data_IF_779076160621
#
_entry.id   IF_779076160621
#
_cell.length_a   1.000
_cell.length_b   1.000
_cell.length_c   1.000
_cell.angle_alpha   90.00
_cell.angle_beta   90.00
_cell.angle_gamma   90.00
#
_symmetry.space_group_name_H-M   'P 1'
#
loop_
_entity.id
_entity.type
_entity.pdbx_description
1 polymer ?
#
# COMPACT_ATOMS: atom_id res chain seq x y z
N UNK A 1 19.29 18.22 37.75
CA UNK A 1 19.97 18.06 36.52
C UNK A 1 19.92 16.91 36.01
N UNK A 2 19.19 16.62 35.05
CA UNK A 2 19.88 15.73 33.50
C UNK A 2 18.66 16.48 32.46
N UNK A 3 18.76 16.13 31.42
CA UNK A 3 18.66 16.65 29.99
C UNK A 3 16.82 16.42 29.98
N UNK A 4 15.85 17.25 29.51
CA UNK A 4 15.08 17.42 28.90
C UNK A 4 15.70 18.25 27.71
N UNK A 5 15.84 16.56 26.40
CA UNK A 5 15.79 17.09 25.43
C UNK A 5 14.46 17.40 24.61
N UNK A 6 14.07 18.79 24.18
CA UNK A 6 13.14 19.07 23.27
C UNK A 6 13.86 18.61 21.72
N UNK A 7 13.02 18.01 21.46
CA UNK A 7 12.62 17.90 19.45
C UNK A 7 12.91 19.03 18.83
N UNK A 8 13.76 19.73 18.82
CA UNK A 8 13.62 21.38 17.60
C UNK A 8 12.81 21.33 16.86
N UNK A 9 11.24 21.84 16.82
CA UNK A 9 10.92 22.53 15.75
C UNK A 9 12.22 23.18 15.11
N UNK A 10 12.61 22.84 13.40
CA UNK A 10 13.14 23.45 12.64
C UNK A 10 12.42 24.63 12.14
N UNK A 11 12.28 25.47 13.14
CA UNK A 11 11.91 27.12 12.61
C UNK A 11 13.63 27.15 11.58
N UNK A 12 13.28 26.64 10.58
CA UNK A 12 14.36 26.59 9.31
C UNK A 12 13.94 28.09 9.02
N UNK A 13 14.86 29.69 8.90
CA UNK A 13 14.76 30.70 8.12
C UNK A 13 13.71 30.19 7.05
N UNK A 14 12.34 31.36 7.42
CA UNK A 14 12.18 31.37 6.34
C UNK A 14 12.22 32.06 5.14
N UNK A 15 12.89 31.47 4.01
CA UNK A 15 13.05 31.27 2.85
C UNK A 15 11.75 32.10 2.15
N UNK A 16 11.53 33.14 1.86
CA UNK A 16 10.36 33.63 1.87
C UNK A 16 9.85 32.75 0.23
N UNK A 17 9.53 31.74 0.09
CA UNK A 17 8.18 31.06 -1.03
C UNK A 17 7.49 31.62 -1.40
N UNK A 18 7.32 32.40 -2.59
CA UNK A 18 6.59 33.40 -2.99
C UNK A 18 4.91 32.90 -2.49
N UNK A 19 4.60 33.93 -1.28
CA UNK A 19 3.35 33.04 -1.01
C UNK A 19 2.04 33.51 -2.56
N UNK A 20 1.88 31.95 -2.99
CA UNK A 20 1.16 31.75 -4.30
C UNK A 20 -0.29 32.58 -3.88
N UNK A 21 -0.67 33.72 -4.42
CA UNK A 21 -2.05 34.99 -5.00
C UNK A 21 -3.05 33.52 -4.42
N UNK A 22 -4.05 33.48 -3.25
CA UNK A 22 -5.06 32.74 -3.28
C UNK A 22 -6.23 33.28 -4.42
N UNK A 23 -6.06 33.97 -5.06
CA UNK A 23 -6.66 34.90 -6.42
C UNK A 23 -6.51 34.48 -7.55
N UNK A 24 -5.47 33.59 -7.84
CA UNK A 24 -5.73 32.74 -9.33
C UNK A 24 -6.05 31.33 -9.16
N UNK A 25 -7.65 31.35 -8.93
CA UNK A 25 -8.08 30.09 -9.34
C UNK A 25 -8.69 30.45 -10.78
N UNK A 26 -8.18 30.23 -11.73
CA UNK A 26 -8.51 29.74 -12.93
C UNK A 26 -9.65 28.52 -12.65
N UNK A 27 -10.71 28.66 -12.78
CA UNK A 27 -11.89 27.60 -12.41
C UNK A 27 -11.48 26.79 -14.27
N UNK A 28 -10.17 25.77 -14.20
CA UNK A 28 -10.26 24.79 -14.77
C UNK A 28 -9.12 24.37 -14.32
N UNK A 29 -8.24 23.13 -13.80
CA UNK A 29 -9.27 21.44 -13.72
C UNK A 29 -9.58 21.40 -12.29
N UNK A 30 -11.02 21.46 -12.18
CA UNK A 30 -11.72 20.37 -11.26
C UNK A 30 -11.70 19.36 -11.85
N UNK A 31 -10.34 18.36 -10.47
CA UNK A 31 -10.25 16.87 -10.56
C UNK A 31 -11.14 15.90 -10.70
N UNK A 32 -11.45 15.45 -11.85
CA UNK A 32 -12.91 14.27 -12.31
C UNK A 32 -13.05 13.68 -11.24
N UNK A 33 -13.89 13.62 -10.29
CA UNK A 33 -13.72 12.25 -9.57
C UNK A 33 -14.40 10.63 -9.86
N UNK A 34 -13.51 9.91 -9.36
CA UNK A 34 -13.65 8.78 -9.87
C UNK A 34 -14.79 8.16 -10.04
N UNK A 35 -15.18 7.13 -10.96
CA UNK A 35 -16.34 6.37 -11.38
C UNK A 35 -16.99 5.45 -10.03
N UNK A 36 -18.48 5.23 -10.10
CA UNK A 36 -18.59 4.54 -8.91
C UNK A 36 -18.49 2.95 -8.57
N UNK A 37 -17.70 2.59 -10.11
CA UNK A 37 -17.13 1.03 -9.92
C UNK A 37 -15.61 0.94 -9.80
N UNK A 38 -14.59 2.13 -9.68
CA UNK A 38 -13.63 2.43 -9.24
C UNK A 38 -13.33 2.43 -7.88
N UNK A 39 -14.89 3.10 -7.46
CA UNK A 39 -14.77 3.67 -5.70
C UNK A 39 -15.14 2.62 -4.91
N UNK A 40 -15.90 1.48 -5.57
CA UNK A 40 -16.50 -0.05 -4.84
C UNK A 40 -15.54 -0.59 -4.97
N UNK A 41 -14.62 -0.57 -6.02
CA UNK A 41 -13.01 -1.61 -5.94
C UNK A 41 -12.31 -0.98 -4.83
N UNK A 42 -12.08 0.22 -4.80
CA UNK A 42 -11.10 0.53 -4.12
C UNK A 42 -11.78 0.72 -2.01
N UNK A 43 -13.26 0.83 -1.77
CA UNK A 43 -13.60 0.49 -0.67
C UNK A 43 -13.00 -1.01 -0.40
N UNK A 44 -13.99 -2.16 -1.14
CA UNK A 44 -13.49 -3.46 -1.04
C UNK A 44 -12.07 -3.28 -0.60
N UNK A 45 -11.03 -3.06 -1.39
CA UNK A 45 -9.57 -3.36 -1.06
C UNK A 45 -9.23 -2.78 0.38
N UNK A 46 -9.82 -1.62 0.92
CA UNK A 46 -9.67 -1.25 1.89
C UNK A 46 -10.02 -1.67 3.01
N UNK A 47 -11.45 -2.73 2.63
CA UNK A 47 -12.07 -3.58 3.54
C UNK A 47 -10.61 -4.70 4.08
N UNK A 48 -10.14 -5.19 3.02
CA UNK A 48 -9.08 -6.47 3.13
C UNK A 48 -8.22 -5.85 4.03
N UNK A 49 -7.20 -4.24 3.55
CA UNK A 49 -6.41 -3.91 3.93
C UNK A 49 -6.55 -3.99 5.64
N UNK A 50 -7.84 -3.34 5.89
CA UNK A 50 -8.43 -3.34 7.06
C UNK A 50 -8.49 -3.89 8.20
N UNK A 51 -8.73 -5.26 7.67
CA UNK A 51 -8.95 -6.85 8.53
C UNK A 51 -7.54 -7.14 9.06
N UNK A 52 -6.34 -6.74 8.53
CA UNK A 52 -5.07 -6.90 8.60
C UNK A 52 -4.65 -6.48 10.21
N UNK A 53 -5.75 -5.87 10.52
CA UNK A 53 -5.03 -5.40 12.12
C UNK A 53 -5.92 -6.17 13.37
N UNK A 54 -6.90 -7.17 12.76
CA UNK A 54 -7.57 -8.02 13.66
C UNK A 54 -6.86 -9.33 14.05
N UNK A 55 -7.43 -9.66 15.04
CA UNK A 55 -6.33 -11.07 15.67
C UNK A 55 -6.74 -11.89 14.91
N UNK A 56 -5.46 -12.73 14.92
CA UNK A 56 -5.36 -13.80 14.24
C UNK A 56 -6.26 -15.07 13.86
N UNK A 57 -7.62 -15.33 15.18
CA UNK A 57 -8.29 -16.20 15.33
C UNK A 57 -9.60 -15.47 14.20
N UNK A 58 -9.65 -14.24 14.80
CA UNK A 58 -10.57 -13.28 14.06
C UNK A 58 -10.56 -13.15 12.22
N UNK A 59 -8.95 -13.27 11.80
CA UNK A 59 -8.84 -13.14 10.63
C UNK A 59 -9.20 -14.86 9.70
N UNK A 60 -8.61 -15.78 10.41
CA UNK A 60 -8.73 -17.28 10.08
C UNK A 60 -10.04 -17.81 9.98
N UNK A 61 -11.17 -18.00 11.45
CA UNK A 61 -12.31 -17.62 10.92
C UNK A 61 -13.58 -16.33 10.31
N UNK A 62 -12.62 -15.96 9.34
CA UNK A 62 -13.47 -14.58 8.55
C UNK A 62 -14.76 -13.68 10.10
N UNK A 63 -14.36 -13.81 11.02
CA UNK A 63 -15.36 -13.50 12.12
C UNK A 63 -15.35 -12.24 12.73
N UNK A 64 -14.45 -10.97 12.03
CA UNK A 64 -13.64 -9.72 12.16
C UNK A 64 -15.14 -9.06 12.43
N UNK A 65 -16.22 -8.92 12.43
CA UNK A 65 -17.52 -7.96 12.56
C UNK A 65 -17.61 -7.14 11.12
N UNK A 66 -17.97 -6.07 11.39
CA UNK A 66 -18.22 -4.97 10.66
C UNK A 66 -16.83 -4.49 9.46
N UNK A 67 -15.74 -5.42 9.50
CA UNK A 67 -14.78 -4.84 8.73
C UNK A 67 -14.33 -6.19 7.73
N UNK A 68 -15.49 -7.15 7.82
CA UNK A 68 -15.05 -8.45 6.89
C UNK A 68 -16.23 -8.01 5.80
N UNK A 69 -15.90 -8.11 4.32
CA UNK A 69 -16.44 -7.83 3.58
C UNK A 69 -16.50 -9.13 2.52
N UNK A 70 -17.54 -9.28 2.29
CA UNK A 70 -17.95 -10.57 1.29
C UNK A 70 -17.79 -12.21 2.00
N UNK A 71 -17.31 -12.81 1.52
CA UNK A 71 -16.71 -14.07 2.18
C UNK A 71 -15.14 -14.23 1.66
N UNK A 72 -14.18 -14.56 2.58
CA UNK A 72 -12.92 -14.75 2.11
C UNK A 72 -12.38 -16.31 2.90
N UNK A 73 -12.31 -16.67 2.06
CA UNK A 73 -11.61 -18.53 2.62
C UNK A 73 -9.96 -17.96 2.92
N UNK A 74 -9.58 -17.63 4.26
CA UNK A 74 -8.41 -17.64 4.92
C UNK A 74 -7.63 -18.96 5.08
N UNK A 75 -6.45 -19.47 4.05
CA UNK A 75 -5.83 -20.12 4.19
C UNK A 75 -4.32 -20.19 4.57
N UNK A 76 -3.68 -18.71 5.34
CA UNK A 76 -2.54 -18.35 5.74
C UNK A 76 -2.52 -17.05 6.72
N UNK A 77 -2.18 -17.32 8.24
CA UNK A 77 -1.95 -15.72 8.94
C UNK A 77 -0.20 -16.51 8.68
N UNK A 78 0.31 -15.11 8.39
CA UNK A 78 1.91 -14.75 8.44
C UNK A 78 2.38 -13.95 9.93
N UNK A 79 3.58 -13.98 10.05
CA UNK A 79 3.94 -12.94 11.24
C UNK A 79 5.00 -13.24 11.19
N UNK A 80 5.95 -11.86 12.17
CA UNK A 80 7.46 -11.74 12.21
C UNK A 80 7.29 -11.10 13.53
N UNK A 81 8.13 -11.57 14.51
CA UNK A 81 7.73 -11.04 15.77
C UNK A 81 8.93 -9.97 15.90
N UNK A 82 9.97 -10.40 15.23
CA UNK A 82 11.14 -9.07 15.35
C UNK A 82 11.08 -8.22 14.78
N UNK A 83 9.83 -7.95 13.57
CA UNK A 83 9.49 -6.45 12.58
C UNK A 83 8.43 -6.30 13.18
N UNK A 84 7.73 -6.92 13.86
CA UNK A 84 6.42 -7.09 13.86
C UNK A 84 5.62 -7.23 13.08
N UNK A 85 6.04 -8.25 11.96
CA UNK A 85 5.10 -7.62 10.50
C UNK A 85 4.20 -8.54 10.98
N UNK A 86 2.92 -8.57 10.28
CA UNK A 86 2.26 -9.78 10.42
C UNK A 86 0.97 -9.21 9.14
N UNK A 87 0.33 -10.51 8.77
CA UNK A 87 -0.86 -10.16 7.80
C UNK A 87 -1.28 -11.92 7.35
N UNK A 88 -2.08 -11.69 6.40
CA UNK A 88 -2.84 -13.37 5.93
C UNK A 88 -2.98 -13.23 4.52
N UNK A 89 -3.33 -14.32 3.99
CA UNK A 89 -3.32 -14.50 2.66
C UNK A 89 -4.73 -15.56 2.67
N UNK A 90 -5.62 -15.19 1.35
CA UNK A 90 -6.96 -16.03 1.30
C UNK A 90 -7.54 -15.88 0.03
N UNK A 91 -8.84 -16.45 -0.77
CA UNK A 91 -9.50 -16.32 -1.91
C UNK A 91 -11.10 -15.90 -1.21
N UNK A 92 -11.46 -15.30 -2.42
CA UNK A 92 -12.55 -15.90 -2.62
C UNK A 92 -13.40 -15.84 -3.39
N UNK A 93 -13.92 -17.11 -3.69
CA UNK A 93 -14.44 -17.77 -4.90
C UNK A 93 -15.93 -17.62 -5.64
N UNK A 94 -16.41 -16.76 -5.37
CA UNK A 94 -17.15 -15.81 -6.00
C UNK A 94 -16.83 -15.09 -6.91
N UNK A 95 -16.03 -14.12 -5.99
CA UNK A 95 -15.57 -12.86 -6.88
C UNK A 95 -14.27 -13.34 -7.63
N UNK A 96 -13.79 -14.39 -7.57
CA UNK A 96 -12.43 -15.20 -8.25
C UNK A 96 -11.06 -14.22 -8.23
N UNK A 97 -10.91 -14.11 -6.60
CA UNK A 97 -10.05 -13.09 -5.92
C UNK A 97 -9.58 -14.20 -5.11
N UNK A 98 -7.76 -13.72 -5.24
CA UNK A 98 -7.29 -14.12 -4.08
C UNK A 98 -6.20 -12.42 -3.19
N UNK A 99 -6.30 -12.59 -2.31
CA UNK A 99 -6.18 -11.49 -1.51
C UNK A 99 -4.55 -11.77 -0.61
N UNK A 100 -3.54 -10.97 -0.75
CA UNK A 100 -2.77 -10.88 0.22
C UNK A 100 -2.66 -9.70 1.03
N UNK A 101 -2.72 -9.75 2.38
CA UNK A 101 -3.31 -8.21 3.27
C UNK A 101 -2.17 -8.19 4.07
N UNK A 102 -1.11 -7.22 4.05
CA UNK A 102 -0.29 -6.42 4.89
C UNK A 102 -0.89 -5.28 5.57
N UNK A 103 -0.53 -5.80 7.28
CA UNK A 103 -1.17 -5.10 8.56
C UNK A 103 0.09 -3.92 8.58
N UNK A 104 -0.55 -2.58 8.97
CA UNK A 104 0.33 -1.09 9.20
C UNK A 104 0.88 -1.71 11.11
N UNK A 105 1.97 -0.36 11.21
CA UNK A 105 1.59 -0.59 12.70
C UNK A 105 0.70 -0.52 13.39
N UNK A 106 1.05 -1.39 14.88
CA UNK A 106 0.06 -1.34 15.97
C UNK A 106 -0.02 -0.13 16.84
N UNK A 107 1.40 0.33 16.53
CA UNK A 107 1.11 2.23 17.11
C UNK A 107 1.11 2.89 16.12
N UNK A 108 0.19 3.58 15.53
CA UNK A 108 0.39 4.11 14.24
C UNK A 108 0.64 5.93 14.21
N UNK A 109 0.61 6.28 15.65
CA UNK A 109 0.63 7.95 16.08
C UNK A 109 2.31 7.57 16.21
N UNK A 110 2.72 6.72 17.09
CA UNK A 110 4.49 6.36 17.67
C UNK A 110 5.05 6.78 16.10
N UNK A 111 4.38 5.89 15.61
CA UNK A 111 5.57 5.42 14.27
C UNK A 111 5.86 6.53 13.18
N UNK A 112 4.29 6.90 12.45
CA UNK A 112 4.60 8.25 12.15
C UNK A 112 5.75 9.40 12.74
N UNK A 113 5.71 9.21 13.72
CA UNK A 113 6.60 10.50 14.86
C UNK A 113 8.32 9.99 14.44
N UNK A 114 8.44 8.80 14.66
CA UNK A 114 10.02 8.12 15.17
C UNK A 114 10.24 7.48 13.73
N UNK A 115 9.54 8.17 12.45
CA UNK A 115 9.84 7.60 11.27
C UNK A 115 11.24 7.49 11.05
N UNK A 116 12.55 6.61 10.73
CA UNK A 116 13.64 6.97 9.84
C UNK A 116 13.54 6.94 8.54
N UNK A 117 14.50 7.59 7.57
CA UNK A 117 14.68 7.72 6.41
C UNK A 117 15.71 6.72 6.38
N UNK A 118 16.37 5.43 6.49
CA UNK A 118 17.57 4.48 5.70
C UNK A 118 17.39 4.26 4.99
N UNK A 119 18.43 4.71 3.43
CA UNK A 119 18.06 3.91 2.76
C UNK A 119 19.07 2.13 2.48
N UNK A 120 18.81 1.79 1.98
CA UNK A 120 19.19 -0.04 1.69
C UNK A 120 19.11 -0.03 0.30
N UNK A 121 20.30 -0.62 -0.22
CA UNK A 121 20.34 -0.89 -1.78
C UNK A 121 19.18 -1.46 -1.84
N UNK A 122 18.47 -1.98 -3.44
CA UNK A 122 17.40 -2.47 -4.12
C UNK A 122 17.82 -3.50 -4.90
N UNK A 123 17.83 -4.60 -4.97
CA UNK A 123 18.09 -5.80 -6.07
C UNK A 123 16.86 -6.27 -6.91
N UNK A 124 16.61 -6.06 -8.18
CA UNK A 124 15.87 -6.43 -8.98
C UNK A 124 16.47 -6.70 -10.35
N UNK A 125 15.83 -7.74 -11.23
CA UNK A 125 15.68 -7.87 -12.25
C UNK A 125 15.32 -6.76 -13.24
N UNK A 126 16.17 -6.18 -14.20
CA UNK A 126 15.97 -4.74 -15.51
C UNK A 126 15.65 -3.94 -13.75
N UNK A 127 16.34 -3.72 -13.07
CA UNK A 127 16.34 -2.27 -12.08
C UNK A 127 17.34 -1.34 -12.89
N UNK A 128 17.05 -0.20 -12.38
CA UNK A 128 17.95 1.46 -12.47
C UNK A 128 19.32 1.64 -11.93
N UNK A 129 20.02 1.16 -12.11
CA UNK A 129 21.76 1.44 -11.36
C UNK A 129 21.17 2.01 -9.69
N UNK A 130 22.01 1.74 -8.77
CA UNK A 130 21.52 2.31 -7.41
C UNK A 130 20.04 2.65 -6.88
N UNK A 131 19.34 1.94 -7.37
CA UNK A 131 18.34 1.89 -7.02
C UNK A 131 18.02 1.43 -5.42
N UNK A 132 16.97 2.67 -4.33
CA UNK A 132 17.28 2.23 -2.97
C UNK A 132 15.88 2.08 -2.40
N UNK A 133 15.60 1.39 -1.28
CA UNK A 133 14.48 1.47 -0.66
C UNK A 133 14.66 1.75 0.46
N UNK A 134 13.86 1.92 1.36
CA UNK A 134 13.82 2.33 2.94
C UNK A 134 14.28 0.80 3.68
N UNK A 135 14.89 1.39 4.27
CA UNK A 135 15.97 0.29 5.00
C UNK A 135 14.56 -0.98 5.93
N UNK A 136 14.29 -0.59 6.64
CA UNK A 136 12.96 -0.42 7.88
C UNK A 136 12.24 -1.91 6.75
N UNK A 137 11.47 -1.15 6.02
CA UNK A 137 10.11 -1.59 4.83
C UNK A 137 10.87 -2.66 4.36
N UNK A 138 12.04 -3.16 3.80
CA UNK A 138 12.29 -4.07 3.15
C UNK A 138 12.96 -5.19 3.91
N UNK A 139 13.60 -4.74 5.13
CA UNK A 139 14.04 -5.59 6.22
C UNK A 139 12.60 -6.30 6.14
N UNK A 140 11.36 -5.83 6.98
CA UNK A 140 10.10 -6.47 7.24
C UNK A 140 9.33 -7.01 6.16
N UNK A 141 9.28 -6.69 4.82
CA UNK A 141 9.28 -7.26 3.82
C UNK A 141 9.78 -8.83 3.54
N UNK A 142 11.08 -8.75 3.64
CA UNK A 142 11.60 -10.20 3.47
C UNK A 142 11.49 -10.63 5.12
N UNK A 143 11.19 -10.35 5.76
CA UNK A 143 11.84 -11.28 7.53
C UNK A 143 10.00 -11.67 7.42
N UNK A 144 8.88 -11.80 6.08
CA UNK A 144 8.02 -12.62 5.80
C UNK A 144 7.79 -13.54 4.60
N UNK A 145 8.66 -13.18 3.78
CA UNK A 145 8.70 -12.97 1.96
C UNK A 145 8.50 -14.96 2.07
N UNK A 146 9.27 -15.64 2.76
CA UNK A 146 8.97 -16.75 2.72
C UNK A 146 7.71 -17.72 2.80
N UNK A 147 6.58 -16.90 4.19
CA UNK A 147 5.97 -17.32 4.38
C UNK A 147 5.11 -17.03 3.32
N UNK A 148 4.85 -15.85 3.16
CA UNK A 148 4.06 -15.57 2.00
C UNK A 148 4.22 -16.04 0.78
N UNK A 149 5.29 -16.42 0.54
CA UNK A 149 5.52 -17.34 -0.96
C UNK A 149 4.77 -18.76 -0.84
N UNK A 150 5.04 -19.17 0.61
CA UNK A 150 4.64 -20.84 0.81
C UNK A 150 2.77 -20.88 1.25
N UNK A 151 2.28 -19.40 1.77
CA UNK A 151 0.94 -19.17 1.73
C UNK A 151 0.48 -19.10 0.35
N UNK A 152 0.55 -18.39 -0.83
CA UNK A 152 0.43 -18.12 -1.85
C UNK A 152 0.49 -19.39 -2.26
N UNK A 153 1.48 -20.01 -2.79
CA UNK A 153 1.61 -21.66 -3.08
C UNK A 153 0.23 -22.40 -2.68
N UNK A 154 -0.05 -22.64 -1.60
CA UNK A 154 -0.88 -23.29 -0.60
C UNK A 154 -2.34 -22.68 -1.03
N UNK A 155 -2.21 -21.63 -0.94
CA UNK A 155 -3.78 -21.13 -1.54
C UNK A 155 -4.03 -20.96 -2.78
N UNK A 156 -2.67 -21.33 -3.94
CA UNK A 156 -3.15 -21.35 -4.98
C UNK A 156 -3.90 -23.08 -5.64
N UNK A 157 -2.69 -23.55 -4.78
CA UNK A 157 -3.24 -25.47 -5.02
C UNK A 157 -4.57 -25.65 -4.12
N UNK A 158 -5.07 -25.25 -3.34
CA UNK A 158 -6.52 -25.13 -2.72
C UNK A 158 -7.83 -24.81 -4.11
N UNK A 159 -7.44 -23.81 -5.09
CA UNK A 159 -7.99 -23.08 -5.64
C UNK A 159 -7.78 -24.35 -7.16
N UNK A 160 -6.45 -24.61 -7.53
CA UNK A 160 -6.35 -25.85 -8.59
C UNK A 160 -6.59 -24.93 -9.96
N UNK A 161 -5.94 -25.99 -10.93
CA UNK A 161 -5.55 -25.29 -12.39
C UNK A 161 -6.77 -25.13 -12.87
N UNK A 162 -8.07 -25.24 -12.32
CA UNK A 162 -9.15 -25.40 -13.22
C UNK A 162 -9.86 -23.42 -13.59
N UNK A 163 -9.26 -22.76 -13.12
CA UNK A 163 -9.66 -21.26 -13.20
C UNK A 163 -8.79 -20.35 -13.37
N UNK A 164 -8.35 -20.19 -14.64
CA UNK A 164 -7.36 -19.28 -15.27
C UNK A 164 -7.99 -17.66 -14.59
N UNK A 165 -8.66 -17.37 -13.99
CA UNK A 165 -10.37 -16.22 -13.93
C UNK A 165 -9.76 -15.85 -12.55
N UNK A 166 -9.00 -16.10 -11.91
CA UNK A 166 -8.30 -15.22 -10.14
C UNK A 166 -7.76 -14.21 -10.98
N UNK A 167 -7.94 -13.15 -10.14
CA UNK A 167 -7.28 -12.12 -9.62
C UNK A 167 -6.32 -12.16 -8.38
N UNK A 168 -4.84 -11.39 -8.15
CA UNK A 168 -4.29 -11.62 -7.53
C UNK A 168 -4.26 -10.24 -6.90
N UNK A 169 -5.18 -9.45 -5.59
CA UNK A 169 -4.77 -8.02 -4.72
C UNK A 169 -4.09 -8.65 -4.28
N UNK A 170 -2.85 -7.69 -4.07
CA UNK A 170 -1.83 -7.35 -3.13
C UNK A 170 -2.33 -6.11 -2.20
N UNK A 171 -2.46 -5.89 -0.85
CA UNK A 171 -3.21 -4.79 -0.07
C UNK A 171 -2.46 -4.35 1.15
N UNK A 172 -2.02 -2.97 1.85
CA UNK A 172 -1.78 -2.82 3.27
C UNK A 172 -2.55 -1.48 3.26
N UNK A 173 -2.32 -1.09 4.88
CA UNK A 173 -2.23 0.03 5.18
C UNK A 173 -1.23 0.60 6.04
N UNK A 174 -0.84 2.13 5.62
CA UNK A 174 0.32 2.87 6.39
C UNK A 174 1.72 1.88 6.45
N UNK A 175 2.34 1.23 7.16
CA UNK A 175 3.85 0.68 7.06
C UNK A 175 3.20 -0.84 5.85
N UNK A 176 2.26 -1.44 6.39
CA UNK A 176 1.75 -2.56 5.68
C UNK A 176 1.38 -2.33 4.16
N UNK A 177 1.21 -1.50 3.33
CA UNK A 177 1.21 -0.73 2.15
C UNK A 177 2.69 -0.24 1.82
N UNK A 178 3.56 0.16 2.24
CA UNK A 178 5.19 0.05 2.07
C UNK A 178 5.21 -1.53 1.13
N UNK A 179 4.95 -2.50 3.02
CA UNK A 179 5.62 -4.08 3.03
C UNK A 179 4.73 -4.72 1.60
N UNK A 180 3.47 -4.64 1.53
CA UNK A 180 2.87 -4.61 0.20
C UNK A 180 3.28 -4.31 -0.99
N UNK A 181 4.01 -3.52 -1.61
CA UNK A 181 4.72 -2.63 -2.35
C UNK A 181 6.05 -3.87 -2.83
N UNK A 182 6.60 -3.94 -1.50
CA UNK A 182 7.74 -4.59 -1.86
C UNK A 182 7.05 -6.04 -2.18
N UNK A 183 6.23 -6.45 -1.43
CA UNK A 183 5.55 -8.13 -1.61
C UNK A 183 4.76 -8.25 -2.98
N UNK A 184 4.18 -7.06 -3.57
CA UNK A 184 4.26 -7.69 -5.28
C UNK A 184 5.04 -7.71 -6.30
N UNK A 185 6.20 -6.32 -6.08
CA UNK A 185 7.40 -7.11 -6.44
C UNK A 185 7.52 -8.67 -6.47
N UNK A 186 8.30 -9.10 -5.55
CA UNK A 186 8.27 -10.45 -4.75
C UNK A 186 7.66 -11.41 -5.28
N UNK A 187 6.12 -11.20 -5.57
CA UNK A 187 4.99 -12.04 -5.68
C UNK A 187 5.50 -11.61 -7.76
N UNK A 188 4.71 -10.63 -8.24
CA UNK A 188 5.61 -10.66 -9.72
C UNK A 188 6.62 -11.07 -10.29
N UNK A 189 8.11 -10.96 -9.69
CA UNK A 189 8.95 -12.01 -9.86
C UNK A 189 9.28 -13.22 -10.27
N UNK A 190 8.28 -13.97 -9.12
CA UNK A 190 7.71 -15.39 -9.29
C UNK A 190 6.71 -15.64 -10.80
N UNK A 191 6.24 -15.31 -11.25
CA UNK A 191 5.38 -14.65 -12.62
C UNK A 191 6.37 -14.39 -13.80
N UNK A 192 7.06 -13.62 -13.39
CA UNK A 192 7.90 -13.51 -14.31
C UNK A 192 9.22 -14.07 -15.02
N UNK A 193 9.68 -14.97 -14.17
CA UNK A 193 10.95 -16.24 -13.89
C UNK A 193 10.29 -17.33 -14.03
N UNK A 194 9.45 -17.93 -14.81
CA UNK A 194 8.89 -19.03 -14.22
C UNK A 194 9.77 -20.71 -14.25
N UNK A 195 11.12 -20.46 -14.87
CA UNK A 195 12.01 -21.08 -14.31
C UNK A 195 13.22 -21.08 -13.45
N UNK A 196 12.99 -20.01 -12.74
CA UNK A 196 13.56 -19.96 -11.53
C UNK A 196 13.66 -20.82 -10.50
N UNK A 197 14.65 -21.11 -9.59
CA UNK A 197 14.20 -22.41 -8.43
C UNK A 197 13.49 -21.98 -7.34
N UNK A 198 13.33 -20.50 -7.44
CA UNK A 198 12.60 -19.90 -6.37
C UNK A 198 11.07 -19.33 -7.16
N UNK A 199 10.67 -19.71 -8.11
CA UNK A 199 9.46 -19.89 -9.14
C UNK A 199 8.32 -20.98 -8.17
N UNK A 200 7.15 -20.75 -8.81
CA UNK A 200 6.20 -21.60 -8.87
C UNK A 200 5.83 -22.94 -9.52
N UNK A 201 5.34 -24.29 -9.00
CA UNK A 201 5.43 -25.17 -10.03
C UNK A 201 4.25 -24.88 -11.22
N UNK A 202 4.58 -25.20 -12.65
CA UNK A 202 3.69 -24.42 -13.09
C UNK A 202 2.53 -24.65 -13.49
N UNK A 203 1.73 -25.27 -12.74
CA UNK A 203 0.28 -25.79 -12.76
C UNK A 203 0.17 -24.47 -11.84
N UNK A 204 0.16 -23.94 -10.71
CA UNK A 204 -0.01 -23.35 -10.36
C UNK A 204 -0.08 -21.35 -10.65
N UNK A 205 1.05 -21.25 -11.43
CA UNK A 205 1.60 -19.89 -12.25
C UNK A 205 0.43 -20.06 -13.32
N UNK A 206 -0.52 -21.00 -13.56
CA UNK A 206 -2.01 -20.43 -14.77
C UNK A 206 -3.25 -20.21 -13.44
N UNK A 207 -3.21 -20.46 -12.52
CA UNK A 207 -4.49 -20.14 -11.56
C UNK A 207 -4.49 -18.46 -11.45
N UNK A 208 -3.96 -17.90 -11.64
CA UNK A 208 -3.76 -16.00 -11.73
C UNK A 208 -3.44 -15.80 -13.08
N UNK A 209 -4.26 -14.68 -13.80
CA UNK A 209 -4.08 -14.57 -14.29
C UNK A 209 -2.76 -13.06 -13.91
N UNK A 210 -1.81 -13.27 -15.05
CA UNK A 210 -0.03 -12.04 -14.68
C UNK A 210 -1.05 -10.94 -14.64
N UNK A 211 -1.89 -10.78 -15.70
CA UNK A 211 -2.25 -8.83 -16.22
C UNK A 211 -3.34 -8.66 -14.85
N UNK A 212 -3.51 -9.27 -13.89
CA UNK A 212 -4.80 -9.33 -12.95
C UNK A 212 -4.33 -8.97 -11.70
N UNK A 213 -2.66 -8.60 -11.47
CA UNK A 213 -2.05 -8.85 -10.17
C UNK A 213 -2.00 -7.15 -9.95
N UNK A 214 -2.63 -6.70 -9.21
CA UNK A 214 -3.32 -5.54 -8.42
C UNK A 214 -2.56 -5.64 -7.15
N UNK A 215 -2.24 -3.51 -7.05
CA UNK A 215 -1.83 -3.48 -5.52
C UNK A 215 -2.46 -2.30 -5.31
N UNK A 216 -3.23 -2.30 -4.53
CA UNK A 216 -4.22 -1.17 -3.83
C UNK A 216 -3.79 -1.05 -2.40
N UNK A 217 -3.24 0.29 -2.18
CA UNK A 217 -2.52 0.96 -0.89
C UNK A 217 -2.94 1.93 -0.09
N UNK A 218 -3.40 1.74 1.23
CA UNK A 218 -3.59 3.08 1.84
C UNK A 218 -2.62 3.68 2.69
N UNK A 219 -2.50 4.89 2.77
CA UNK A 219 -2.22 5.81 3.67
C UNK A 219 -0.65 5.37 3.36
N UNK A 220 -0.01 4.90 2.07
CA UNK A 220 1.29 4.53 1.61
C UNK A 220 1.89 5.40 2.17
N UNK A 221 3.49 5.32 3.12
CA UNK A 221 4.50 5.95 3.10
C UNK A 221 5.34 5.78 1.41
N UNK A 222 6.56 6.72 1.34
CA UNK A 222 7.22 6.01 -0.18
C UNK A 222 8.10 5.58 0.53
N UNK A 223 8.26 4.60 -0.88
CA UNK A 223 9.31 2.68 -0.31
C UNK A 223 10.48 3.40 -0.72
N UNK A 224 10.91 3.69 -2.00
CA UNK A 224 11.77 3.87 -2.66
C UNK A 224 12.37 5.30 -3.58
N UNK A 225 13.62 5.42 -3.78
CA UNK A 225 13.73 6.48 -4.37
C UNK A 225 13.07 6.62 -6.11
N UNK A 226 13.81 7.57 -6.83
CA UNK A 226 12.65 7.55 -8.05
C UNK A 226 12.75 6.40 -9.16
N UNK A 227 14.04 5.79 -8.54
CA UNK A 227 14.69 4.82 -9.33
C UNK A 227 13.92 3.68 -9.16
N UNK A 228 13.66 3.17 -7.67
CA UNK A 228 12.37 2.36 -7.12
C UNK A 228 11.17 2.55 -7.64
N UNK A 229 10.55 3.68 -7.58
CA UNK A 229 9.08 4.15 -7.65
C UNK A 229 9.07 3.96 -9.39
N UNK A 230 9.59 4.27 -10.19
CA UNK A 230 9.71 3.92 -11.68
C UNK A 230 9.56 2.50 -12.38
N UNK A 231 10.45 1.59 -11.20
CA UNK A 231 10.58 0.12 -11.43
C UNK A 231 9.15 -0.54 -10.60
N UNK A 232 8.97 -0.35 -9.52
CA UNK A 232 7.91 -0.29 -9.13
C UNK A 232 6.35 -0.41 -9.81
N UNK A 233 6.29 0.89 -10.56
CA UNK A 233 5.54 0.89 -11.34
C UNK A 233 5.26 0.12 -12.33
N UNK A 234 6.53 0.47 -13.24
CA UNK A 234 6.15 -0.31 -14.33
C UNK A 234 5.84 -1.94 -14.43
N UNK A 235 6.32 -2.39 -13.65
CA UNK A 235 6.62 -3.85 -13.26
C UNK A 235 4.94 -4.19 -12.35
N UNK A 236 4.53 -3.32 -11.98
CA UNK A 236 2.70 -4.18 -11.31
C UNK A 236 2.52 -3.42 -12.53
N UNK A 237 2.25 -2.43 -13.24
CA UNK A 237 1.21 -2.06 -13.93
C UNK A 237 1.43 -3.30 -14.83
N UNK A 238 2.50 -3.62 -15.64
CA UNK A 238 2.93 -3.81 -16.95
C UNK A 238 2.80 -2.91 -18.03
N UNK A 239 2.76 -1.43 -17.06
CA UNK A 239 2.20 -0.69 -18.43
C UNK A 239 0.70 0.10 -18.03
N UNK A 240 -0.25 -0.65 -17.55
CA UNK A 240 -1.38 -0.31 -17.96
C UNK A 240 -2.07 0.48 -16.90
N UNK A 241 -3.13 1.71 -16.28
CA UNK A 241 -3.01 2.49 -15.61
C UNK A 241 -4.28 1.66 -14.41
N UNK A 242 -3.55 0.55 -13.73
CA UNK A 242 -4.70 -0.01 -12.62
C UNK A 242 -3.88 -0.38 -11.36
N UNK A 243 -2.64 0.46 -11.48
CA UNK A 243 -2.43 0.92 -10.14
C UNK A 243 -3.06 1.87 -9.05
N UNK A 244 -3.37 1.91 -7.85
CA UNK A 244 -4.28 2.89 -7.25
C UNK A 244 -3.72 3.08 -5.71
N UNK A 245 -3.43 3.87 -5.38
CA UNK A 245 -2.64 4.21 -4.08
C UNK A 245 -3.94 5.41 -3.69
N UNK A 246 -4.04 5.35 -2.21
CA UNK A 246 -4.57 6.32 -1.43
C UNK A 246 -3.03 6.67 -0.92
N UNK A 247 -2.90 8.13 -1.21
CA UNK A 247 -1.76 8.22 -0.72
C UNK A 247 -1.46 9.36 0.69
N UNK A 248 -1.04 9.04 1.81
CA UNK A 248 -0.99 9.90 2.90
C UNK A 248 0.42 9.76 3.85
N UNK A 249 1.25 11.03 3.23
CA UNK A 249 2.74 10.91 3.97
C UNK A 249 3.97 9.70 3.85
N UNK A 250 4.50 10.54 3.99
CA UNK A 250 6.13 11.27 4.96
C UNK A 250 5.89 12.15 3.51
N UNK A 251 7.20 12.94 3.48
CA UNK A 251 7.56 14.34 2.50
C UNK A 251 8.86 14.17 1.98
N UNK A 252 8.87 14.83 0.78
CA UNK A 252 9.69 14.40 -0.71
C UNK A 252 11.35 14.91 0.20
N UNK A 253 11.26 15.27 0.88
CA UNK A 253 12.68 15.74 1.68
C UNK A 253 13.72 14.97 1.98
N UNK A 254 13.45 13.55 1.50
CA UNK A 254 14.84 12.49 1.58
C UNK A 254 15.57 11.82 0.33
N UNK A 255 14.67 12.16 -0.65
CA UNK A 255 15.15 11.95 -2.03
C UNK A 255 14.41 10.77 -2.49
N UNK A 256 13.19 10.17 -1.41
CA UNK A 256 12.34 9.51 -1.67
C UNK A 256 11.10 9.86 -2.80
N UNK A 257 10.44 8.68 -3.52
CA UNK A 257 9.38 9.46 -4.40
C UNK A 257 8.44 8.82 -4.28
N UNK A 258 6.85 9.07 -4.41
CA UNK A 258 5.63 7.75 -4.39
C UNK A 258 5.73 7.25 -5.50
N UNK A 259 5.29 6.03 -5.92
CA UNK A 259 5.19 5.84 -7.65
C UNK A 259 3.88 6.50 -7.77
N UNK A 260 3.44 6.43 -9.06
CA UNK A 260 2.46 7.47 -9.54
C UNK A 260 0.99 7.07 -9.48
N UNK A 261 -0.20 7.45 -9.94
CA UNK A 261 -1.23 7.34 -9.63
C UNK A 261 -2.07 7.32 -8.26
N UNK A 262 -1.78 8.49 -7.55
CA UNK A 262 -2.13 8.73 -6.37
C UNK A 262 -3.95 8.99 -6.86
N UNK A 263 -4.96 8.28 -5.78
CA UNK A 263 -6.44 8.59 -5.72
C UNK A 263 -6.11 9.10 -4.18
N UNK A 264 -6.83 10.40 -4.60
CA UNK A 264 -7.15 11.59 -3.00
C UNK A 264 -8.48 11.66 -2.66
N UNK A 265 -8.43 11.55 -1.64
CA UNK A 265 -9.90 11.77 -0.94
C UNK A 265 -9.66 13.32 -0.55
N UNK A 266 -10.48 14.52 -1.41
CA UNK A 266 -10.51 15.72 -0.83
C UNK A 266 -10.74 15.98 0.63
N UNK A 267 -10.86 17.59 0.87
CA UNK A 267 -11.35 17.82 1.80
C UNK A 267 -13.18 18.29 1.80
N UNK A 268 -13.88 17.78 0.76
CA UNK A 268 -15.23 17.91 0.48
C UNK A 268 -15.78 16.05 0.48
N UNK A 269 -14.48 15.36 0.43
CA UNK A 269 -15.08 14.03 0.72
C UNK A 269 -15.09 13.19 -0.90
N UNK A 270 -14.87 14.16 -1.99
CA UNK A 270 -14.82 13.80 -3.12
C UNK A 270 -13.62 12.94 -3.25
N UNK A 271 -13.87 11.54 -4.12
CA UNK A 271 -12.32 10.76 -4.40
C UNK A 271 -12.04 11.05 -5.95
N UNK A 272 -10.82 11.93 -6.08
CA UNK A 272 -10.29 11.74 -7.10
C UNK A 272 -9.09 11.23 -7.80
N UNK A 273 -8.91 11.66 -8.76
CA UNK A 273 -7.52 10.82 -10.09
C UNK A 273 -6.43 11.93 -9.85
N UNK A 274 -5.33 12.13 -9.58
CA UNK A 274 -4.52 12.61 -9.74
C UNK A 274 -3.31 12.66 -10.69
N UNK A 275 -2.86 13.72 -11.19
CA UNK A 275 -2.08 13.79 -12.17
C UNK A 275 -0.43 13.45 -11.70
N UNK A 276 0.03 12.23 -11.52
CA UNK A 276 1.13 11.69 -10.92
C UNK A 276 2.21 11.58 -11.88
N UNK A 277 1.92 11.80 -13.10
CA UNK A 277 2.64 11.43 -14.49
C UNK A 277 2.14 12.67 -15.64
N UNK A 278 3.37 13.54 -15.75
CA UNK A 278 3.42 15.07 -16.78
C UNK A 278 4.10 14.82 -17.54
N UNK A 279 3.87 14.42 -18.35
CA UNK A 279 4.85 14.09 -20.06
C UNK A 279 5.74 13.08 -19.72
N UNK A 280 5.47 11.88 -18.83
CA UNK A 280 6.36 10.73 -19.18
C UNK A 280 7.20 10.84 -17.62
N UNK A 281 7.22 12.49 -17.10
CA UNK A 281 7.86 12.37 -15.91
C UNK A 281 6.80 12.08 -14.47
N UNK A 282 6.93 11.64 -13.43
CA UNK A 282 6.59 11.01 -12.49
C UNK A 282 7.13 12.07 -11.43
N UNK A 283 5.69 12.78 -11.25
CA UNK A 283 5.67 14.03 -10.09
C UNK A 283 4.18 13.76 -8.94
N UNK A 284 4.91 14.30 -7.99
CA UNK A 284 3.69 13.99 -7.22
C UNK A 284 2.85 15.51 -6.95
N UNK A 285 1.53 15.15 -7.43
CA UNK A 285 0.57 16.31 -7.94
C UNK A 285 0.20 17.44 -6.53
N UNK A 286 0.56 18.69 -7.06
CA UNK A 286 0.30 19.35 -5.77
C UNK A 286 -0.27 20.28 -5.53
N UNK A 287 -1.74 19.83 -6.42
CA UNK A 287 -3.15 19.83 -6.14
C UNK A 287 -3.64 19.03 -5.46
N UNK A 288 -2.87 17.59 -4.78
CA UNK A 288 -3.39 16.26 -4.19
C UNK A 288 -2.68 16.48 -3.13
N UNK A 289 -2.54 15.43 -2.21
CA UNK A 289 -1.98 15.26 -1.21
C UNK A 289 -0.60 15.62 -0.80
N UNK A 290 0.23 16.10 -2.33
CA UNK A 290 1.67 16.04 -1.80
C UNK A 290 1.55 17.64 -1.17
N UNK A 291 0.49 18.94 -2.25
CA UNK A 291 0.24 20.20 -1.42
C UNK A 291 -0.23 20.79 -0.59
N UNK A 292 -1.14 19.40 0.74
CA UNK A 292 -2.17 19.94 1.35
C UNK A 292 -1.11 19.78 3.10
N UNK A 293 -0.73 20.67 3.30
CA UNK A 293 -0.08 20.67 4.82
C UNK A 293 -0.85 21.42 5.71
N UNK A 294 -1.09 21.18 7.37
CA UNK A 294 -0.46 19.83 7.74
C UNK A 294 -1.34 18.91 7.69
N UNK A 295 -0.61 17.86 7.74
CA UNK A 295 -1.30 16.14 8.03
C UNK A 295 -1.86 16.28 9.20
N UNK A 296 -3.42 15.08 8.82
CA UNK A 296 -3.64 14.93 10.28
C UNK A 296 -3.69 13.46 10.74
N UNK A 297 -2.95 13.00 11.56
CA UNK A 297 -3.09 11.66 11.80
C UNK A 297 -4.91 11.28 11.95
N UNK A 298 -5.41 11.64 12.75
CA UNK A 298 -7.23 11.35 12.35
C UNK A 298 -7.30 10.48 10.82
N UNK A 299 -6.99 11.74 10.06
CA UNK A 299 -7.54 11.31 8.57
C UNK A 299 -6.67 10.48 8.16
N UNK A 300 -5.22 9.62 8.72
CA UNK A 300 -4.32 8.76 8.22
C UNK A 300 -5.17 7.18 8.90
N UNK A 301 -5.71 7.57 9.43
CA UNK A 301 -6.72 5.99 9.82
C UNK A 301 -8.30 6.02 9.51
N UNK A 302 -8.86 6.88 9.20
CA UNK A 302 -10.23 6.70 8.12
C UNK A 302 -10.07 7.19 6.64
N UNK A 303 -10.71 6.21 5.52
CA UNK A 303 -10.70 6.49 4.32
C UNK A 303 -12.30 5.59 3.97
N UNK A 304 -12.94 6.89 3.42
CA UNK A 304 -14.64 6.94 3.77
C UNK A 304 -15.19 6.00 4.82
N UNK A 305 -15.80 4.98 5.42
CA UNK A 305 -16.37 4.29 6.07
C UNK A 305 -15.90 3.51 7.24
N UNK A 306 -14.24 3.17 6.33
CA UNK A 306 -13.55 2.38 6.82
C UNK A 306 -12.49 2.89 7.81
N UNK A 307 -12.37 2.00 8.69
CA UNK A 307 -11.37 2.22 9.94
C UNK A 307 -10.27 1.05 9.99
N UNK A 308 -9.07 2.19 9.99
CA UNK A 308 -7.91 1.63 10.34
C UNK A 308 -6.92 1.02 11.69
N UNK A 309 -6.55 0.42 12.05
CA UNK A 309 -5.83 -0.04 13.21
C UNK A 309 -6.16 -0.41 13.95
N UNK A 310 -5.70 -0.95 15.50
CA UNK A 310 -5.97 -2.15 16.23
C UNK A 310 -7.58 -2.58 16.78
N UNK A 311 -7.97 -3.72 16.79
CA UNK A 311 -9.12 -4.04 17.10
C UNK A 311 -10.18 -3.90 16.10
N UNK A 312 -11.15 -5.76 15.76
CA UNK A 312 -12.25 -5.45 14.85
C UNK A 312 -13.18 -5.49 15.85
N UNK A 313 -13.31 -5.83 17.35
CA UNK A 313 -14.36 -6.18 17.86
C UNK A 313 -14.72 -4.79 18.49
N UNK A 314 -14.25 -3.46 18.32
CA UNK A 314 -15.02 -1.89 19.07
C UNK A 314 -15.36 -1.56 18.00
N UNK A 315 -16.46 -0.99 18.07
CA UNK A 315 -16.77 0.49 17.49
C UNK A 315 -16.25 1.36 18.07
N UNK A 316 -15.24 1.98 17.17
CA UNK A 316 -14.46 2.73 17.84
C UNK A 316 -15.25 4.11 17.60
N UNK A 317 -16.50 4.52 18.72
CA UNK A 317 -17.69 5.50 18.82
C UNK A 317 -16.43 6.52 19.42
N UNK A 318 -15.85 7.50 18.69
CA UNK A 318 -15.30 8.69 18.93
C UNK A 318 -16.16 9.66 18.90
N UNK A 319 -16.77 10.03 19.93
CA UNK A 319 -17.39 10.82 20.63
C UNK A 319 -16.52 12.28 20.50
#
# INVERSE_FOLDING_TARGET
MLSKSFCLLFLGAAAAFPWSDPSSNSAADAYKAIDSDTLAMLKASARYASVAYCKEDKIMDWSCGHRCTGSLNVTTYFQNSTTEMAGYIGYNEQDKQVVVSYRGSANLENWILDFDFIPKSFVYPKEYPNTRVHRGFYEAATSVSAQVKAGLAKTLSIIGSKSSDYELLVTGHSLGAAVATLGALDIKQIYLNPEHEDSFEPELLSVVDVSRIRLHNYGSPRVGDEAFAKLAYSTITNGEEDYQKLCRSPPEAFGYLHTPHEIWINYDEVTVDCHDIVNGTFIEDKHCNAGQFPMSPAAHVKYWDIHFGPGCDKLLYFL
#
